data_IF_964006151866
#
_entry.id   IF_964006151866
#
_cell.length_a   1.000
_cell.length_b   1.000
_cell.length_c   1.000
_cell.angle_alpha   90.00
_cell.angle_beta   90.00
_cell.angle_gamma   90.00
#
_symmetry.space_group_name_H-M   'P 1'
#
loop_
_entity.id
_entity.type
_entity.pdbx_description
1 polymer ?
#
# COMPACT_ATOMS: atom_id res chain seq x y z
N UNK A 1 4.76 17.66 46.14
CA UNK A 1 5.59 17.90 44.94
C UNK A 1 5.70 16.90 44.10
N UNK A 2 4.94 16.67 42.95
CA UNK A 2 4.54 15.97 42.20
C UNK A 2 5.65 15.66 40.94
N UNK A 3 6.54 15.41 40.85
CA UNK A 3 7.62 15.50 39.46
C UNK A 3 6.66 14.88 38.52
N UNK A 4 5.74 14.96 37.89
CA UNK A 4 5.48 14.58 36.49
C UNK A 4 6.63 14.60 35.81
N UNK A 5 7.21 13.35 35.49
CA UNK A 5 8.35 12.74 34.25
C UNK A 5 7.21 13.14 33.05
N UNK A 6 7.47 14.10 32.42
CA UNK A 6 7.43 14.50 30.85
C UNK A 6 8.23 13.47 30.19
N UNK A 7 7.60 12.04 29.70
CA UNK A 7 8.09 11.67 28.66
C UNK A 7 8.47 12.68 27.49
N UNK A 8 9.53 13.03 27.11
CA UNK A 8 9.88 14.15 25.53
C UNK A 8 9.85 12.61 24.67
N UNK A 9 8.78 12.60 24.11
CA UNK A 9 8.76 11.66 22.86
C UNK A 9 9.32 12.40 21.84
N UNK A 10 10.61 12.07 21.55
CA UNK A 10 11.66 12.39 20.24
C UNK A 10 11.13 12.50 19.20
N UNK A 11 9.94 12.23 18.92
CA UNK A 11 9.44 11.50 18.02
C UNK A 11 8.41 12.87 16.76
N UNK A 12 8.42 12.75 16.03
CA UNK A 12 7.60 14.05 14.70
C UNK A 12 6.49 12.96 14.41
N UNK A 13 5.67 14.13 14.83
CA UNK A 13 4.16 13.59 14.30
C UNK A 13 4.20 12.81 12.88
N UNK A 14 3.21 11.72 12.91
CA UNK A 14 3.25 11.37 11.58
C UNK A 14 2.13 12.02 10.19
N UNK A 15 3.04 11.59 9.43
CA UNK A 15 2.73 12.35 8.20
C UNK A 15 1.04 12.52 7.98
N UNK A 16 0.48 13.35 7.47
CA UNK A 16 -1.10 13.70 7.65
C UNK A 16 -1.68 13.55 9.42
N UNK A 17 -0.70 13.54 10.54
CA UNK A 17 -1.41 13.98 11.71
C UNK A 17 -1.73 12.11 12.28
N UNK A 18 -2.28 11.20 11.61
CA UNK A 18 -2.30 9.87 12.16
C UNK A 18 -1.53 8.98 11.32
N UNK A 19 -1.03 8.45 12.45
CA UNK A 19 -0.56 6.94 12.38
C UNK A 19 -1.61 5.97 12.23
N UNK A 20 -1.23 5.34 11.05
CA UNK A 20 -1.93 4.31 10.50
C UNK A 20 -1.57 3.13 11.01
N UNK A 21 -2.09 1.89 11.46
CA UNK A 21 -1.60 0.71 11.64
C UNK A 21 -3.21 -0.50 11.18
N UNK A 22 -2.71 -0.98 9.98
CA UNK A 22 -3.32 -2.10 9.21
C UNK A 22 -2.96 -3.85 9.63
N UNK A 23 -2.09 -3.41 11.32
CA UNK A 23 -1.85 -5.15 11.70
C UNK A 23 -2.61 -5.33 12.06
N UNK A 24 -3.65 -6.73 12.06
CA UNK A 24 -4.58 -7.41 12.58
C UNK A 24 -4.29 -7.99 13.97
N UNK A 25 -5.75 -8.25 14.70
CA UNK A 25 -5.17 -8.99 16.01
C UNK A 25 -4.86 -10.48 15.94
N UNK A 26 -4.75 -11.01 16.58
CA UNK A 26 -4.14 -12.92 16.69
C UNK A 26 -5.36 -13.30 16.39
N UNK A 27 -6.55 -13.11 17.14
CA UNK A 27 -8.32 -13.41 16.39
C UNK A 27 -8.38 -13.20 14.83
N UNK A 28 -8.15 -12.25 14.66
CA UNK A 28 -8.45 -12.18 13.15
C UNK A 28 -7.41 -12.54 12.20
N UNK A 29 -6.22 -12.72 12.35
CA UNK A 29 -5.34 -13.58 11.87
C UNK A 29 -5.28 -14.99 11.18
N UNK A 30 -6.01 -15.47 12.58
CA UNK A 30 -6.66 -16.91 12.54
C UNK A 30 -7.68 -17.50 11.50
N UNK A 31 -8.55 -16.20 11.68
CA UNK A 31 -9.96 -16.10 10.25
C UNK A 31 -9.28 -16.13 9.07
N UNK A 32 -8.52 -14.88 8.74
CA UNK A 32 -8.13 -14.56 7.75
C UNK A 32 -6.86 -15.81 6.82
N UNK A 33 -6.67 -16.23 8.07
CA UNK A 33 -5.72 -17.79 7.33
C UNK A 33 -6.55 -18.74 7.02
N UNK A 34 -7.69 -18.84 7.44
CA UNK A 34 -8.72 -19.67 7.29
C UNK A 34 -9.18 -19.25 5.97
N UNK A 35 -9.97 -18.22 6.06
CA UNK A 35 -10.40 -17.83 4.72
C UNK A 35 -9.83 -17.30 3.27
N UNK A 36 -8.50 -17.28 3.38
CA UNK A 36 -7.37 -17.13 2.21
C UNK A 36 -7.59 -18.25 1.48
N UNK A 37 -7.69 -19.73 1.65
CA UNK A 37 -7.76 -21.21 1.41
C UNK A 37 -9.02 -20.84 0.31
N UNK A 38 -9.82 -19.78 0.20
CA UNK A 38 -10.94 -19.86 -0.70
C UNK A 38 -11.34 -18.91 -1.29
N UNK A 39 -9.74 -17.88 -1.32
CA UNK A 39 -9.67 -16.42 -2.08
C UNK A 39 -9.36 -16.56 -3.12
N UNK A 40 -9.28 -15.78 -4.20
CA UNK A 40 -8.47 -15.43 -5.46
C UNK A 40 -6.93 -14.97 -4.93
N UNK A 41 -5.90 -15.29 -5.49
CA UNK A 41 -4.37 -15.04 -5.09
C UNK A 41 -3.68 -14.05 -5.40
N UNK A 42 -2.93 -13.03 -4.89
CA UNK A 42 -1.82 -12.32 -6.11
C UNK A 42 -0.69 -13.01 -5.12
N UNK A 43 0.62 -13.37 -6.00
CA UNK A 43 1.70 -13.67 -5.31
C UNK A 43 2.33 -11.84 -5.57
N UNK A 44 2.81 -11.56 -4.19
CA UNK A 44 3.81 -10.20 -4.03
C UNK A 44 4.93 -10.65 -4.18
N UNK A 45 6.00 -9.72 -5.37
CA UNK A 45 7.12 -9.62 -5.78
C UNK A 45 7.73 -8.78 -4.63
N UNK A 46 9.49 -8.66 -4.02
CA UNK A 46 9.67 -8.19 -3.35
C UNK A 46 9.10 -6.75 -2.94
N UNK A 47 9.16 -5.98 -3.88
CA UNK A 47 8.66 -4.94 -3.95
C UNK A 47 7.40 -3.96 -2.95
N UNK A 48 6.02 -4.84 -3.75
CA UNK A 48 5.06 -5.00 -3.12
C UNK A 48 4.81 -5.26 -1.82
N UNK A 49 5.75 -6.24 -1.43
CA UNK A 49 5.85 -7.15 -0.33
C UNK A 49 6.38 -6.03 0.70
N UNK A 50 7.72 -5.07 0.52
CA UNK A 50 8.11 -4.39 1.32
C UNK A 50 6.71 -2.94 1.41
N UNK A 51 6.23 -2.58 0.49
CA UNK A 51 5.17 -1.72 0.14
C UNK A 51 4.31 -2.28 1.42
N UNK A 52 3.68 -3.27 1.44
CA UNK A 52 2.36 -3.52 2.36
C UNK A 52 3.20 -3.65 3.50
N UNK A 53 4.26 -4.41 3.84
CA UNK A 53 4.70 -3.85 5.18
C UNK A 53 4.64 -2.68 5.67
N UNK A 54 5.25 -1.62 4.84
CA UNK A 54 5.38 -0.56 5.43
C UNK A 54 3.86 0.25 5.89
N UNK A 55 2.89 -0.39 4.87
CA UNK A 55 1.14 0.03 4.65
C UNK A 55 0.61 -0.09 6.29
N UNK A 56 0.93 -1.43 6.60
CA UNK A 56 0.62 -2.62 7.68
C UNK A 56 1.10 -1.59 9.37
N UNK A 57 2.32 -1.41 9.29
CA UNK A 57 2.86 -0.78 10.43
C UNK A 57 3.26 0.83 10.14
N UNK A 58 2.37 1.61 9.54
CA UNK A 58 2.11 3.07 9.31
C UNK A 58 3.17 3.80 8.47
N UNK A 59 4.18 3.04 8.11
CA UNK A 59 5.13 4.35 7.26
C UNK A 59 5.12 4.92 6.60
N UNK A 60 4.14 4.37 5.75
CA UNK A 60 3.03 5.05 4.30
C UNK A 60 2.34 5.61 5.10
N UNK A 61 2.06 6.17 6.46
CA UNK A 61 0.86 6.65 6.51
C UNK A 61 0.66 8.13 6.11
N UNK A 62 -0.58 8.37 5.44
CA UNK A 62 -2.12 8.23 5.85
C UNK A 62 -2.63 7.27 5.00
N UNK A 63 -1.86 6.27 4.03
CA UNK A 63 -2.11 5.32 3.29
C UNK A 63 -2.75 4.56 3.96
N UNK A 64 -3.94 3.95 3.89
CA UNK A 64 -4.37 3.04 4.51
C UNK A 64 -4.66 1.49 3.56
N UNK A 65 -4.23 1.11 2.57
CA UNK A 65 -3.84 0.31 1.60
C UNK A 65 -2.77 1.19 0.21
N UNK A 66 -2.66 0.08 -0.68
CA UNK A 66 -2.19 0.55 -1.70
C UNK A 66 -3.43 1.36 -2.58
N UNK A 67 -2.62 2.87 -3.34
CA UNK A 67 -3.13 3.43 -4.16
C UNK A 67 -4.93 3.28 -4.94
N UNK A 68 -5.57 3.73 -4.23
CA UNK A 68 -6.67 4.32 -5.98
C UNK A 68 -6.15 5.02 -7.16
N UNK A 69 -6.86 4.94 -8.35
CA UNK A 69 -6.62 5.21 -9.12
C UNK A 69 -6.62 6.70 -9.10
N UNK A 70 -7.84 7.65 -7.92
CA UNK A 70 -7.48 9.50 -7.60
C UNK A 70 -5.94 9.52 -6.73
N UNK A 71 -5.86 8.89 -6.22
CA UNK A 71 -4.71 9.64 -5.34
C UNK A 71 -3.10 8.80 -6.16
N UNK A 72 -3.12 7.73 -7.39
CA UNK A 72 -2.14 7.56 -8.18
C UNK A 72 -2.41 8.73 -9.39
N UNK A 73 -3.08 9.31 -9.93
CA UNK A 73 -3.34 10.17 -10.88
C UNK A 73 -2.62 11.38 -10.37
N UNK A 74 -3.30 11.79 -9.15
CA UNK A 74 -2.64 13.01 -8.04
C UNK A 74 -1.28 13.46 -7.91
N UNK A 75 -0.77 11.86 -7.52
CA UNK A 75 0.90 11.63 -6.77
C UNK A 75 1.98 11.60 -8.02
N UNK A 76 1.01 11.51 -9.18
CA UNK A 76 2.06 10.90 -10.87
C UNK A 76 1.79 12.64 -11.49
N UNK A 77 1.04 13.48 -11.19
CA UNK A 77 0.63 14.71 -11.46
C UNK A 77 1.13 15.69 -10.61
N UNK A 78 0.97 15.35 -10.11
CA UNK A 78 0.90 17.05 -8.77
C UNK A 78 1.67 16.50 -7.72
N UNK A 79 2.22 15.49 -7.48
CA UNK A 79 2.57 14.96 -5.96
C UNK A 79 2.26 15.25 -5.09
N UNK A 80 0.59 15.39 -4.83
CA UNK A 80 -0.17 15.07 -3.62
C UNK A 80 -1.19 14.00 -3.64
N UNK A 81 -1.50 13.50 -2.85
CA UNK A 81 -2.71 12.85 -2.60
C UNK A 81 -3.76 12.96 -2.88
N UNK A 82 -4.87 12.97 -2.74
CA UNK A 82 -6.61 13.36 -3.22
C UNK A 82 -7.14 14.59 -1.71
N UNK A 83 -6.22 14.34 -0.89
CA UNK A 83 -6.43 14.83 0.29
C UNK A 83 -5.39 16.31 0.39
N UNK A 84 -4.65 16.66 -0.59
CA UNK A 84 -3.63 17.74 -0.44
C UNK A 84 -2.31 17.46 -0.16
N UNK A 85 -2.42 16.36 0.55
CA UNK A 85 -0.79 15.95 1.09
C UNK A 85 -0.07 15.57 0.58
N UNK A 86 1.25 16.33 0.71
CA UNK A 86 3.00 16.07 -0.49
C UNK A 86 2.84 14.24 -0.47
N UNK A 87 2.83 13.93 -1.54
CA UNK A 87 3.14 13.09 -1.54
C UNK A 87 3.94 12.21 -3.13
N UNK A 88 5.34 11.89 -2.98
CA UNK A 88 6.16 11.66 -4.67
C UNK A 88 6.03 10.87 -5.11
N UNK A 89 5.40 9.54 -4.70
CA UNK A 89 6.25 8.16 -5.16
C UNK A 89 4.70 7.55 -5.25
N UNK A 90 4.32 6.87 -6.13
CA UNK A 90 2.98 5.74 -6.38
C UNK A 90 3.47 4.83 -5.32
N UNK A 91 2.03 4.01 -4.71
CA UNK A 91 2.30 2.75 -3.73
C UNK A 91 1.04 2.15 -4.33
N UNK A 92 0.91 1.60 -4.93
CA UNK A 92 0.55 0.26 -6.30
C UNK A 92 0.96 -0.91 -5.89
N UNK A 93 0.01 -1.74 -6.86
CA UNK A 93 -0.09 -3.21 -6.94
C UNK A 93 -0.41 -3.52 -7.96
N UNK A 94 1.41 -3.61 -8.30
CA UNK A 94 0.61 -3.69 -10.22
C UNK A 94 0.17 -5.88 -10.45
N UNK A 95 -0.17 -5.55 -11.00
CA UNK A 95 -0.79 -7.30 -11.48
C UNK A 95 -0.61 -7.44 -13.13
N UNK A 96 -0.46 -8.56 -13.59
CA UNK A 96 -0.76 -8.79 -15.20
C UNK A 96 -1.85 -8.59 -15.53
N UNK A 97 -2.25 -8.05 -16.87
CA UNK A 97 -3.75 -7.81 -17.65
C UNK A 97 -4.47 -8.91 -16.81
N UNK A 98 -3.34 -10.23 -17.10
CA UNK A 98 -4.37 -11.74 -17.29
C UNK A 98 -4.98 -12.11 -15.74
N UNK A 99 -3.90 -11.78 -15.30
CA UNK A 99 -4.60 -11.68 -13.31
C UNK A 99 -5.53 -10.46 -13.13
N UNK A 100 -5.21 -9.67 -13.53
CA UNK A 100 -6.67 -8.80 -13.30
C UNK A 100 -7.97 -8.46 -13.52
N UNK A 101 -8.46 -9.71 -15.38
CA UNK A 101 -9.25 -10.07 -15.91
C UNK A 101 -9.53 -11.27 -14.70
N UNK A 102 -9.25 -11.86 -13.58
CA UNK A 102 -9.70 -12.58 -12.89
C UNK A 102 -10.06 -12.39 -11.55
N UNK A 103 -9.41 -11.23 -11.14
CA UNK A 103 -9.95 -10.71 -9.84
C UNK A 103 -11.16 -9.44 -10.27
N UNK A 104 -12.05 -9.85 -8.72
CA UNK A 104 -13.38 -9.09 -8.86
C UNK A 104 -13.36 -8.16 -7.64
N UNK A 105 -14.03 -7.04 -8.21
CA UNK A 105 -14.48 -6.05 -7.47
C UNK A 105 -15.10 -6.15 -6.19
N UNK A 106 -14.69 -5.65 -5.20
CA UNK A 106 -15.85 -5.87 -4.45
C UNK A 106 -15.50 -7.32 -3.69
N UNK A 107 -14.76 -7.81 -3.74
CA UNK A 107 -14.48 -8.94 -3.33
C UNK A 107 -12.91 -9.06 -2.11
N UNK A 108 -12.43 -9.74 -1.64
CA UNK A 108 -11.11 -10.03 -0.48
C UNK A 108 -10.22 -10.90 -1.88
N UNK A 109 -8.91 -10.57 -1.76
CA UNK A 109 -7.98 -11.33 -2.41
C UNK A 109 -6.86 -11.54 -1.38
N UNK A 110 -6.30 -12.34 -1.39
CA UNK A 110 -5.14 -13.20 -0.48
C UNK A 110 -3.44 -12.61 -1.29
N UNK A 111 -2.96 -11.56 -0.49
CA UNK A 111 -1.82 -11.44 -0.64
C UNK A 111 -0.93 -12.48 -0.24
N UNK A 112 -0.13 -13.19 -0.72
CA UNK A 112 0.96 -14.35 -0.52
C UNK A 112 2.48 -13.74 -1.03
N UNK A 113 3.42 -13.70 -0.26
CA UNK A 113 4.65 -14.00 -0.59
C UNK A 113 5.34 -14.68 -1.75
N UNK A 114 6.35 -14.78 -2.09
CA UNK A 114 7.12 -15.84 -3.15
C UNK A 114 7.70 -17.22 -1.81
N UNK A 115 7.48 -16.88 -0.98
CA UNK A 115 7.54 -18.29 0.30
C UNK A 115 6.30 -18.57 0.65
N UNK A 116 5.49 -18.47 -0.22
CA UNK A 116 3.65 -18.59 0.42
C UNK A 116 2.77 -18.41 1.31
N UNK A 117 3.84 -17.63 2.14
CA UNK A 117 3.32 -16.73 3.42
C UNK A 117 2.17 -16.14 3.18
N UNK A 118 1.10 -15.77 3.92
CA UNK A 118 0.14 -15.04 3.78
C UNK A 118 0.77 -13.89 4.72
N UNK A 119 0.89 -12.80 4.01
CA UNK A 119 1.23 -11.34 4.73
C UNK A 119 -0.23 -10.60 4.42
N UNK A 120 -1.27 -10.94 3.74
CA UNK A 120 -2.06 -9.49 4.08
C UNK A 120 -3.80 -10.10 3.37
N UNK A 121 -4.68 -9.74 3.06
CA UNK A 121 -5.87 -9.63 2.53
C UNK A 121 -6.44 -8.40 2.40
N UNK A 122 -6.60 -8.65 0.82
CA UNK A 122 -6.74 -6.83 0.10
C UNK A 122 -8.52 -6.76 -0.02
N UNK A 123 -8.97 -6.06 0.33
CA UNK A 123 -10.39 -5.75 0.03
C UNK A 123 -10.22 -5.01 -1.53
N UNK A 124 -10.76 -5.23 -2.55
CA UNK A 124 -10.42 -4.86 -3.97
C UNK A 124 -11.29 -3.82 -4.18
N UNK A 125 -11.10 -2.74 -4.24
CA UNK A 125 -12.13 -1.44 -4.67
C UNK A 125 -12.09 -0.58 -5.59
N UNK A 126 -11.15 -1.29 -6.37
CA UNK A 126 -10.60 -0.88 -7.59
C UNK A 126 -9.99 -1.38 -8.59
N UNK A 127 -9.96 -1.33 -9.76
CA UNK A 127 -8.48 -1.72 -11.18
C UNK A 127 -8.33 -1.04 -12.17
N UNK A 128 -7.45 0.06 -12.22
CA UNK A 128 -7.11 0.61 -13.69
C UNK A 128 -5.50 0.32 -13.96
N UNK A 129 -5.71 1.08 -14.92
CA UNK A 129 -4.30 0.75 -15.85
C UNK A 129 -3.35 1.98 -15.43
N UNK A 130 -2.12 1.94 -15.98
CA UNK A 130 -1.14 3.41 -15.69
C UNK A 130 -0.26 3.02 -16.84
N UNK A 131 0.36 4.43 -17.43
CA UNK A 131 1.35 4.44 -18.28
C UNK A 131 2.34 4.66 -17.90
N UNK A 132 3.29 3.35 -17.87
CA UNK A 132 4.36 3.56 -17.51
C UNK A 132 5.77 4.57 -17.68
N UNK A 133 5.48 5.17 -18.95
CA UNK A 133 6.46 6.12 -19.62
C UNK A 133 5.87 7.69 -19.07
N UNK A 134 4.86 7.74 -18.91
CA UNK A 134 4.47 9.12 -17.86
C UNK A 134 4.63 9.07 -16.63
N UNK A 135 4.50 7.72 -15.83
CA UNK A 135 4.85 7.82 -14.49
C UNK A 135 6.26 7.91 -14.16
N UNK A 136 6.97 6.99 -15.36
CA UNK A 136 8.30 7.76 -15.09
C UNK A 136 9.02 9.33 -15.32
N UNK A 137 8.15 9.54 -16.16
CA UNK A 137 8.71 11.55 -16.48
C UNK A 137 8.09 12.38 -15.45
N UNK A 138 7.00 12.19 -14.95
CA UNK A 138 6.86 12.86 -13.86
C UNK A 138 7.22 12.21 -12.64
N UNK A 139 7.36 11.26 -12.79
CA UNK A 139 8.21 10.63 -10.80
C UNK A 139 9.75 11.29 -10.64
N UNK A 140 10.04 10.40 -11.86
CA UNK A 140 11.55 10.59 -11.80
C UNK A 140 12.40 11.43 -12.71
N UNK A 141 11.44 12.46 -13.63
CA UNK A 141 11.92 13.42 -14.68
C UNK A 141 12.57 12.56 -15.81
N UNK A 142 13.18 10.83 -15.99
CA UNK A 142 13.39 10.45 -17.24
C UNK A 142 12.87 9.82 -17.78
N UNK A 143 12.74 9.22 -18.55
CA UNK A 143 12.61 7.56 -19.28
C UNK A 143 13.31 6.49 -19.66
N UNK A 144 14.46 7.11 -18.93
CA UNK A 144 15.53 6.08 -18.99
C UNK A 144 15.45 4.11 -18.39
N UNK A 145 15.33 3.92 -18.95
CA UNK A 145 15.45 2.04 -18.78
C UNK A 145 16.56 1.92 -17.77
N UNK A 146 17.89 2.97 -18.02
CA UNK A 146 18.65 2.38 -16.80
C UNK A 146 18.96 3.15 -15.72
N UNK A 147 18.02 3.93 -15.37
CA UNK A 147 17.83 5.00 -14.13
C UNK A 147 17.50 4.26 -13.13
N UNK A 148 17.96 3.71 -11.91
CA UNK A 148 17.38 2.82 -11.14
C UNK A 148 16.11 3.28 -10.33
#
# INVERSE_FOLDING_TARGET
MTLTTETITNTIEAHGGKLINREVSDLLKKELLAESKSLSAITLNPWSLSDLELIAIGGFSPLTGFMNEADYKNVVEELHLSNGLVWSIPITLPVTEDKAKQLEIGTRVALYGEDEHLYGVLELEEKYTYDKEKEAQHVYGTTDVDHP
#
